data_IF_750688202838
#
_entry.id   IF_750688202838
#
_cell.length_a   1.000
_cell.length_b   1.000
_cell.length_c   1.000
_cell.angle_alpha   90.00
_cell.angle_beta   90.00
_cell.angle_gamma   90.00
#
_symmetry.space_group_name_H-M   'P 1'
#
loop_
_entity.id
_entity.type
_entity.pdbx_description
1 polymer ?
#
# COMPACT_ATOMS: atom_id res chain seq x y z
N UNK A 1 15.10 -8.21 0.46
CA UNK A 1 13.97 -8.82 1.54
C UNK A 1 13.21 -8.07 2.33
N UNK A 2 11.65 -7.88 2.24
CA UNK A 2 10.69 -7.32 2.47
C UNK A 2 10.05 -7.80 3.67
N UNK A 3 10.12 -7.02 4.97
CA UNK A 3 9.66 -7.28 6.32
C UNK A 3 8.34 -6.68 6.95
N UNK A 4 7.67 -7.28 7.21
CA UNK A 4 6.40 -6.99 8.32
C UNK A 4 5.12 -7.28 7.65
N UNK A 5 4.80 -7.61 6.37
CA UNK A 5 3.52 -8.43 6.19
C UNK A 5 3.71 -10.11 6.34
N UNK A 6 4.90 -10.47 6.88
CA UNK A 6 5.32 -11.95 7.41
C UNK A 6 4.16 -13.02 8.17
N UNK A 7 4.08 -11.75 9.21
CA UNK A 7 2.95 -12.76 10.00
C UNK A 7 1.59 -13.21 9.76
N UNK A 8 1.17 -12.58 8.79
CA UNK A 8 -0.18 -12.62 7.88
C UNK A 8 0.07 -14.47 7.26
N UNK A 9 1.03 -13.93 6.23
CA UNK A 9 1.48 -14.65 5.35
C UNK A 9 1.92 -15.75 5.97
N UNK A 10 2.73 -16.27 7.05
CA UNK A 10 3.30 -17.23 7.55
C UNK A 10 2.36 -17.98 8.59
N UNK A 11 1.39 -17.14 8.79
CA UNK A 11 0.68 -17.96 9.89
C UNK A 11 -0.86 -18.13 9.79
N UNK A 12 -1.02 -17.75 8.59
CA UNK A 12 -2.33 -17.66 8.06
C UNK A 12 -2.15 -17.18 6.68
N UNK A 13 -2.04 -17.90 6.07
CA UNK A 13 -1.81 -18.00 4.65
C UNK A 13 -3.17 -17.37 3.83
N UNK A 14 -3.98 -18.64 4.08
CA UNK A 14 -5.41 -18.32 3.85
C UNK A 14 -6.55 -17.56 3.67
N UNK A 15 -5.86 -16.44 5.31
CA UNK A 15 -6.77 -15.82 6.01
C UNK A 15 -7.49 -16.34 6.87
N UNK A 16 -8.18 -17.90 6.87
CA UNK A 16 -9.40 -18.65 7.46
C UNK A 16 -8.85 -18.25 9.21
N UNK A 17 -8.00 -18.10 10.24
CA UNK A 17 -8.45 -17.91 11.16
C UNK A 17 -9.08 -16.66 11.40
N UNK A 18 -8.67 -15.48 11.00
CA UNK A 18 -9.46 -14.37 10.26
C UNK A 18 -10.80 -14.22 10.36
N UNK A 19 -10.85 -15.06 9.03
CA UNK A 19 -12.46 -14.83 8.68
C UNK A 19 -13.54 -15.93 9.36
N UNK A 20 -12.71 -16.91 10.18
CA UNK A 20 -13.60 -17.20 11.65
C UNK A 20 -13.92 -16.33 12.66
N UNK A 21 -13.37 -15.58 13.12
CA UNK A 21 -13.10 -14.62 13.99
C UNK A 21 -14.14 -13.02 13.63
N UNK A 22 -14.16 -12.95 11.84
CA UNK A 22 -14.65 -12.21 11.50
C UNK A 22 -15.44 -12.38 10.43
N UNK A 23 -16.76 -13.11 10.21
CA UNK A 23 -17.51 -13.48 9.55
C UNK A 23 -17.89 -12.34 8.14
N UNK A 24 -17.43 -11.00 8.23
CA UNK A 24 -17.23 -10.30 7.17
C UNK A 24 -16.53 -10.53 6.07
N UNK A 25 -15.13 -10.83 6.54
CA UNK A 25 -14.00 -11.67 5.78
C UNK A 25 -14.22 -12.79 4.99
N UNK A 26 -15.01 -13.56 5.51
CA UNK A 26 -15.03 -14.97 5.13
C UNK A 26 -15.61 -15.05 3.33
N UNK A 27 -16.82 -13.94 2.88
CA UNK A 27 -17.19 -13.65 1.82
C UNK A 27 -15.83 -12.66 0.63
N UNK A 28 -14.99 -12.60 1.47
CA UNK A 28 -13.64 -11.84 0.69
C UNK A 28 -12.41 -13.34 0.42
N UNK A 29 -12.33 -12.98 -0.76
CA UNK A 29 -11.39 -13.67 -1.75
C UNK A 29 -10.32 -14.15 -0.65
N UNK A 30 -9.21 -15.02 -0.40
CA UNK A 30 -7.99 -15.21 0.57
C UNK A 30 -6.87 -14.39 0.33
N UNK A 31 -7.22 -13.54 -0.51
CA UNK A 31 -5.49 -12.29 -0.86
C UNK A 31 -6.37 -11.37 -0.58
N UNK A 32 -7.57 -11.02 -0.19
CA UNK A 32 -7.95 -9.42 0.68
C UNK A 32 -8.05 -9.98 1.87
N UNK A 33 -8.18 -11.23 2.91
CA UNK A 33 -8.79 -11.61 4.18
C UNK A 33 -8.04 -10.50 5.27
N UNK A 34 -6.82 -10.60 5.12
CA UNK A 34 -5.80 -10.00 5.68
C UNK A 34 -5.74 -8.00 5.29
N UNK A 35 -6.03 -7.80 3.95
CA UNK A 35 -5.56 -6.42 4.06
C UNK A 35 -7.12 -6.20 2.58
N UNK A 36 -8.26 -6.15 3.78
CA UNK A 36 -9.70 -6.03 3.21
C UNK A 36 -9.48 -4.33 2.23
N UNK A 37 -8.70 -3.51 2.94
CA UNK A 37 -8.87 -1.82 2.76
C UNK A 37 -10.22 -1.51 2.96
N UNK A 38 -11.37 -1.28 1.83
CA UNK A 38 -12.54 -0.28 2.36
C UNK A 38 -13.54 -1.34 2.16
N UNK A 39 -12.84 -2.77 1.89
CA UNK A 39 -14.16 -3.84 2.09
C UNK A 39 -14.40 -4.43 3.49
N UNK A 40 -13.66 -3.57 4.72
CA UNK A 40 -13.68 -3.77 5.68
C UNK A 40 -13.69 -2.17 6.16
N UNK A 41 -13.86 -2.13 8.07
CA UNK A 41 -13.46 -1.32 8.83
C UNK A 41 -12.19 -0.35 8.50
N UNK A 42 -12.41 0.72 8.49
CA UNK A 42 -10.94 1.88 7.98
C UNK A 42 -9.87 1.55 8.96
N UNK A 43 -8.82 1.27 8.17
CA UNK A 43 -7.43 1.77 9.61
C UNK A 43 -7.63 2.74 10.36
N UNK A 44 -8.00 2.31 11.68
CA UNK A 44 -8.25 3.60 12.66
C UNK A 44 -6.06 4.56 12.98
N UNK A 45 -5.31 3.36 12.83
CA UNK A 45 -3.98 3.88 12.84
C UNK A 45 -3.07 2.91 12.08
N UNK A 46 -2.28 3.74 11.69
CA UNK A 46 -1.09 3.48 10.26
C UNK A 46 -0.10 2.46 11.33
N UNK A 47 0.19 1.61 10.13
CA UNK A 47 1.33 0.37 11.21
C UNK A 47 2.28 1.45 10.86
N UNK A 48 3.24 1.71 11.75
CA UNK A 48 4.84 1.95 11.67
C UNK A 48 5.36 1.38 10.45
N UNK A 49 5.42 0.38 10.15
CA UNK A 49 6.45 -0.20 9.50
C UNK A 49 5.35 -1.62 8.32
N UNK A 50 5.96 -1.57 7.48
CA UNK A 50 5.41 -2.01 6.05
C UNK A 50 4.23 -1.44 5.37
N UNK A 51 4.84 -2.05 4.00
CA UNK A 51 3.66 -1.86 2.66
C UNK A 51 2.32 -2.10 2.73
N UNK A 52 1.11 -1.70 3.36
CA UNK A 52 0.30 -1.16 2.76
C UNK A 52 -0.08 -0.12 1.35
N UNK A 53 -0.46 -1.02 -0.04
CA UNK A 53 -0.41 -0.22 -0.91
C UNK A 53 -1.15 0.84 -0.57
N UNK A 54 -0.71 2.12 -0.41
CA UNK A 54 -1.45 3.30 -0.58
C UNK A 54 -2.20 3.31 -1.24
N UNK A 55 -3.80 3.04 -2.06
CA UNK A 55 -4.62 3.66 -3.07
C UNK A 55 -4.84 4.74 -2.34
N UNK A 56 -3.77 6.00 -2.62
CA UNK A 56 -4.40 7.45 -2.87
C UNK A 56 -4.33 7.76 -4.15
N UNK A 57 -5.80 7.26 -4.66
CA UNK A 57 -6.48 7.52 -5.89
C UNK A 57 -7.38 8.46 -5.69
N UNK A 58 -6.62 10.23 -4.95
CA UNK A 58 -7.22 11.37 -5.32
C UNK A 58 -6.15 12.38 -4.51
N UNK A 59 -5.75 13.29 -5.53
CA UNK A 59 -5.71 14.96 -5.47
C UNK A 59 -5.18 15.33 -4.51
N UNK A 60 -4.02 15.55 -4.11
CA UNK A 60 -2.90 16.72 -3.51
C UNK A 60 -2.11 17.05 -4.32
N UNK A 61 -1.96 17.19 -5.96
CA UNK A 61 -1.25 17.54 -6.28
C UNK A 61 -1.49 19.04 -7.04
N UNK A 62 -1.68 19.76 -6.46
CA UNK A 62 -2.66 21.16 -6.96
C UNK A 62 -1.98 22.41 -6.16
N UNK A 63 -0.88 22.63 -5.27
CA UNK A 63 -0.70 23.54 -4.92
C UNK A 63 1.10 23.24 -5.20
N UNK A 64 1.79 23.18 -6.01
CA UNK A 64 2.97 23.61 -6.53
C UNK A 64 3.31 23.53 -8.22
N UNK A 65 2.67 25.02 -8.45
CA UNK A 65 2.36 25.57 -9.97
C UNK A 65 2.51 26.38 -9.31
N UNK A 66 4.15 27.15 -9.36
CA UNK A 66 4.28 28.10 -10.05
C UNK A 66 6.10 28.11 -10.13
N UNK A 67 6.53 28.54 -11.79
CA UNK A 67 7.53 29.13 -12.09
C UNK A 67 8.74 27.57 -12.30
N UNK A 68 9.44 27.62 -13.15
CA UNK A 68 9.55 27.94 -14.72
C UNK A 68 10.06 27.14 -15.63
N UNK A 69 9.80 27.64 -16.81
CA UNK A 69 10.14 26.74 -18.00
C UNK A 69 11.39 26.60 -18.15
N UNK A 70 12.25 25.49 -18.38
CA UNK A 70 13.50 25.31 -19.56
C UNK A 70 13.20 24.29 -19.91
N UNK A 71 13.37 24.12 -21.74
CA UNK A 71 13.51 22.81 -21.66
C UNK A 71 14.87 22.21 -21.75
N UNK A 72 15.25 20.69 -21.54
CA UNK A 72 16.31 19.83 -22.66
C UNK A 72 17.21 20.46 -21.60
N UNK A 73 18.14 19.45 -21.14
CA UNK A 73 19.15 19.29 -21.82
C UNK A 73 20.16 17.76 -21.29
N UNK A 74 20.85 17.16 -21.83
CA UNK A 74 20.99 15.49 -22.30
C UNK A 74 21.79 15.14 -21.21
N UNK A 75 21.96 14.34 -20.92
CA UNK A 75 22.95 13.13 -20.11
C UNK A 75 24.28 13.06 -21.18
N UNK A 76 25.25 13.20 -20.82
CA UNK A 76 26.76 13.04 -20.81
C UNK A 76 28.24 12.75 -20.02
N UNK A 77 28.56 11.89 -19.58
CA UNK A 77 29.44 11.06 -19.22
C UNK A 77 30.59 12.07 -18.93
N UNK A 78 31.33 11.49 -17.66
CA UNK A 78 32.57 11.67 -17.47
C UNK A 78 33.26 12.62 -17.27
N UNK A 79 34.19 13.35 -16.15
CA UNK A 79 35.47 13.94 -15.96
C UNK A 79 36.43 13.01 -14.97
N UNK A 80 37.40 12.15 -15.16
CA UNK A 80 38.90 12.44 -14.93
C UNK A 80 39.43 12.01 -13.89
#
# INVERSE_FOLDING_TARGET
MAARVKVAQTYDSEGKYVAYWLPELEALPKEKRHFPGDLYIKQIVPLKYGNYHKNNSNKDSEVAERHTRSQGRKFKGYQR
#
